data_IF_489049510884
#
_entry.id   IF_489049510884
#
_cell.length_a   1.000
_cell.length_b   1.000
_cell.length_c   1.000
_cell.angle_alpha   90.00
_cell.angle_beta   90.00
_cell.angle_gamma   90.00
#
_symmetry.space_group_name_H-M   'P 1'
#
loop_
_entity.id
_entity.type
_entity.pdbx_description
1 polymer ?
#
# COMPACT_ATOMS: atom_id res chain seq x y z
N UNK A 1 2.98 6.98 -8.98
CA UNK A 1 2.04 7.13 -7.55
C UNK A 1 1.33 8.80 -8.44
N UNK A 2 0.52 9.37 -7.51
CA UNK A 2 -0.19 10.18 -7.82
C UNK A 2 -1.20 10.79 -6.54
N UNK A 3 -2.08 11.73 -6.78
CA UNK A 3 -2.77 12.42 -6.06
C UNK A 3 -4.20 12.11 -6.26
N UNK A 4 -5.01 11.91 -5.16
CA UNK A 4 -6.02 11.49 -5.10
C UNK A 4 -6.99 13.06 -5.55
N UNK A 5 -7.92 12.81 -6.70
CA UNK A 5 -9.24 14.11 -6.71
C UNK A 5 -9.37 14.32 -5.14
N UNK A 6 -9.60 15.89 -5.53
CA UNK A 6 -10.20 16.00 -4.00
C UNK A 6 -11.96 15.93 -4.26
N UNK A 7 -11.63 15.50 -2.62
CA UNK A 7 -13.31 14.54 -2.45
C UNK A 7 -14.23 15.54 -1.79
N UNK A 8 -15.31 15.75 -2.92
CA UNK A 8 -16.73 16.71 -1.76
C UNK A 8 -17.49 15.93 -1.14
N UNK A 9 -17.19 14.58 -0.85
CA UNK A 9 -17.69 13.85 -0.32
C UNK A 9 -16.47 12.94 1.02
N UNK A 10 -17.30 12.31 2.14
CA UNK A 10 -16.36 11.88 3.19
C UNK A 10 -16.26 10.52 3.10
N UNK A 11 -16.90 9.84 1.49
CA UNK A 11 -16.35 8.48 1.51
C UNK A 11 -14.77 8.02 1.18
N UNK A 12 -14.43 6.96 1.47
CA UNK A 12 -13.07 6.66 1.90
C UNK A 12 -12.62 6.06 0.63
N UNK A 13 -11.10 6.46 0.57
CA UNK A 13 -10.62 5.61 -0.37
C UNK A 13 -10.63 4.70 -1.14
N UNK A 14 -11.10 3.88 -2.49
CA UNK A 14 -10.72 2.61 -2.56
C UNK A 14 -9.61 2.54 -3.70
N UNK A 15 -9.32 1.25 -3.69
CA UNK A 15 -7.97 0.95 -4.17
C UNK A 15 -8.22 -0.31 -4.93
N UNK A 16 -7.83 -0.76 -6.04
CA UNK A 16 -7.60 -1.92 -6.28
C UNK A 16 -6.30 -2.43 -6.61
N UNK A 17 -5.88 -3.50 -5.94
CA UNK A 17 -4.49 -3.85 -6.56
C UNK A 17 -3.95 -4.96 -6.95
N UNK A 18 -3.43 -5.29 -7.59
CA UNK A 18 -3.14 -6.99 -7.71
C UNK A 18 -1.67 -6.87 -8.55
N UNK A 19 -1.06 -8.45 -8.28
CA UNK A 19 0.33 -8.60 -8.79
C UNK A 19 0.07 -9.89 -9.30
N UNK A 20 1.33 -9.60 -10.18
CA UNK A 20 1.57 -11.12 -10.47
C UNK A 20 3.47 -11.88 -10.01
N UNK A 21 3.67 -12.63 -9.73
CA UNK A 21 4.82 -13.30 -9.82
C UNK A 21 5.69 -13.54 -10.89
N UNK A 22 6.89 -13.27 -10.83
CA UNK A 22 7.85 -13.41 -12.30
C UNK A 22 7.84 -14.83 -12.73
N UNK A 23 7.34 -15.52 -13.54
CA UNK A 23 7.46 -16.94 -13.82
C UNK A 23 8.92 -17.54 -13.33
N UNK A 24 9.90 -16.98 -13.27
CA UNK A 24 11.45 -17.29 -12.93
C UNK A 24 11.66 -17.29 -11.20
N UNK A 25 10.66 -16.28 -10.76
CA UNK A 25 10.63 -16.51 -9.22
C UNK A 25 9.72 -16.66 -8.26
N UNK A 26 9.92 -16.45 -7.34
CA UNK A 26 8.91 -16.49 -5.98
C UNK A 26 7.65 -16.55 -6.23
N UNK A 27 7.03 -17.83 -5.88
CA UNK A 27 5.11 -17.43 -5.68
C UNK A 27 5.16 -16.29 -4.81
N UNK A 28 4.05 -15.91 -4.72
CA UNK A 28 3.62 -14.77 -3.55
C UNK A 28 3.08 -15.05 -2.67
N UNK A 29 3.60 -14.21 -1.29
CA UNK A 29 2.89 -14.61 -0.30
C UNK A 29 1.49 -13.50 0.33
N UNK A 30 1.85 -12.20 -0.10
CA UNK A 30 0.70 -11.53 0.40
C UNK A 30 0.75 -9.83 -0.51
N UNK A 31 -0.04 -9.25 -0.33
CA UNK A 31 -0.01 -8.00 -0.92
C UNK A 31 -0.57 -7.08 0.41
N UNK A 32 0.17 -6.32 0.67
CA UNK A 32 -0.22 -5.35 1.91
C UNK A 32 -0.20 -3.37 1.20
N UNK A 33 -1.33 -2.99 1.88
CA UNK A 33 -1.41 -1.32 1.73
C UNK A 33 -0.51 -0.98 2.81
N UNK A 34 -0.04 -0.03 2.68
CA UNK A 34 0.78 0.87 3.62
C UNK A 34 -0.13 2.19 3.52
N UNK A 35 -0.58 2.76 4.88
CA UNK A 35 -0.71 4.22 5.00
C UNK A 35 -0.39 4.69 5.60
N UNK A 36 0.89 5.93 5.48
CA UNK A 36 1.09 6.89 6.49
C UNK A 36 0.17 8.05 6.34
N UNK A 37 0.14 8.46 7.83
CA UNK A 37 -0.31 10.02 8.20
C UNK A 37 0.25 11.12 9.02
N UNK A 38 -0.07 12.23 8.96
CA UNK A 38 0.32 12.80 10.10
C UNK A 38 -1.05 13.51 10.54
N UNK A 39 -0.69 13.78 12.63
CA UNK A 39 -1.69 14.12 13.03
C UNK A 39 -2.04 15.44 13.51
N UNK A 40 -3.13 16.43 13.83
CA UNK A 40 -2.91 17.67 14.24
C UNK A 40 -1.64 18.04 14.95
N UNK A 41 -1.33 17.45 15.53
CA UNK A 41 0.41 17.79 16.25
C UNK A 41 1.34 17.59 15.33
N UNK A 42 1.43 17.28 14.16
CA UNK A 42 2.46 17.03 13.33
C UNK A 42 3.06 15.94 13.80
N UNK A 43 2.55 15.14 14.35
CA UNK A 43 3.44 13.46 14.60
C UNK A 43 2.47 12.85 13.23
N UNK A 44 4.03 12.05 12.94
CA UNK A 44 3.61 10.77 12.08
C UNK A 44 3.53 9.20 12.21
N UNK A 45 2.58 9.08 11.50
CA UNK A 45 2.15 7.45 11.88
C UNK A 45 2.22 6.40 10.52
N UNK A 46 2.31 5.50 11.03
CA UNK A 46 2.30 4.48 9.97
C UNK A 46 1.25 3.46 10.15
N UNK A 47 0.25 2.79 9.43
CA UNK A 47 -0.23 1.61 9.48
C UNK A 47 -0.38 0.60 7.99
N UNK A 48 0.06 -0.74 8.54
CA UNK A 48 -0.32 -1.79 7.50
C UNK A 48 -1.23 -2.54 7.32
N UNK A 49 -1.71 -2.79 6.09
CA UNK A 49 -3.04 -3.59 6.06
C UNK A 49 -2.90 -4.49 5.11
N UNK A 50 -3.00 -5.70 5.91
CA UNK A 50 -2.85 -6.82 4.43
C UNK A 50 -4.36 -7.24 3.72
N UNK A 51 -3.87 -7.00 2.37
CA UNK A 51 -5.43 -7.10 1.48
C UNK A 51 -5.45 -8.30 0.70
N UNK A 52 -4.18 -9.24 0.70
CA UNK A 52 -4.31 -10.31 -0.13
C UNK A 52 -3.25 -11.13 0.28
N UNK A 53 -3.55 -12.00 0.64
CA UNK A 53 -2.66 -13.08 0.95
C UNK A 53 -2.97 -14.79 -0.17
N UNK A 54 -2.13 -15.59 0.04
CA UNK A 54 -2.21 -16.92 -0.93
C UNK A 54 -2.56 -17.72 0.46
N UNK A 55 -3.57 -18.83 -0.13
CA UNK A 55 -3.65 -19.61 0.21
C UNK A 55 -5.12 -19.32 1.25
N UNK A 56 -5.73 -19.84 2.16
CA UNK A 56 -7.05 -19.82 3.71
C UNK A 56 -5.96 -19.65 4.43
N UNK A 57 -5.35 -18.60 5.19
CA UNK A 57 -4.43 -18.37 6.15
C UNK A 57 -5.44 -17.37 7.33
N UNK A 58 -5.51 -17.63 8.01
CA UNK A 58 -6.27 -16.87 9.24
C UNK A 58 -5.86 -15.49 9.38
N UNK A 59 -6.80 -14.72 10.15
CA UNK A 59 -6.04 -13.23 10.24
C UNK A 59 -5.71 -13.10 12.01
N UNK A 60 -4.30 -12.56 12.41
CA UNK A 60 -4.35 -12.26 13.42
C UNK A 60 -5.40 -11.41 14.31
N UNK A 61 -6.41 -11.59 15.33
CA UNK A 61 -7.20 -10.75 15.34
C UNK A 61 -6.75 -9.63 16.37
N UNK A 62 -5.76 -9.36 16.90
CA UNK A 62 -4.78 -8.11 17.43
C UNK A 62 -4.51 -7.15 16.83
N UNK A 63 -3.73 -8.07 15.34
CA UNK A 63 -3.10 -6.82 14.79
C UNK A 63 -3.62 -6.82 13.04
N UNK A 64 -4.64 -7.89 12.79
CA UNK A 64 -5.44 -7.74 11.75
C UNK A 64 -4.94 -8.37 10.47
N UNK A 65 -3.13 -8.49 10.51
CA UNK A 65 -2.20 -9.24 9.58
C UNK A 65 -2.64 -10.61 9.55
N UNK A 66 -2.56 -11.34 8.38
CA UNK A 66 -2.63 -12.79 8.28
C UNK A 66 -0.96 -13.77 8.95
N UNK A 67 -1.46 -14.51 9.33
CA UNK A 67 -0.23 -15.53 9.69
C UNK A 67 0.73 -16.14 8.73
N UNK A 68 1.89 -15.96 9.12
CA UNK A 68 3.13 -16.28 8.24
C UNK A 68 2.62 -17.53 6.56
N UNK A 69 3.65 -17.31 5.74
CA UNK A 69 2.66 -17.99 4.81
C UNK A 69 3.64 -19.80 4.81
N UNK A 70 4.48 -19.45 5.72
CA UNK A 70 5.37 -20.93 5.72
C UNK A 70 6.85 -20.72 5.47
N UNK A 71 7.57 -21.32 5.16
CA UNK A 71 8.83 -22.04 4.33
C UNK A 71 9.03 -23.11 3.79
N UNK A 72 9.88 -23.28 2.53
CA UNK A 72 10.07 -24.28 1.85
C UNK A 72 11.63 -24.10 1.15
N UNK A 73 12.22 -23.65 2.03
CA UNK A 73 13.60 -23.12 1.88
C UNK A 73 14.51 -24.53 2.28
N UNK A 74 15.19 -24.91 1.74
CA UNK A 74 16.44 -26.03 1.79
C UNK A 74 17.73 -25.00 2.02
N UNK A 75 18.14 -24.99 3.07
CA UNK A 75 19.53 -24.22 3.58
C UNK A 75 20.43 -24.87 3.13
N UNK A 76 20.52 -26.43 3.24
CA UNK A 76 21.73 -26.75 3.04
C UNK A 76 21.72 -27.19 1.06
N UNK A 77 21.00 -27.16 0.67
CA UNK A 77 20.91 -27.17 -0.54
C UNK A 77 20.58 -25.86 -1.11
N UNK A 78 20.44 -25.04 -0.78
CA UNK A 78 20.22 -23.46 -1.10
C UNK A 78 19.08 -23.50 -2.05
N UNK A 79 18.01 -23.94 -1.82
CA UNK A 79 17.15 -24.20 -2.69
C UNK A 79 15.69 -23.47 -2.39
N UNK A 80 14.55 -23.74 -2.93
CA UNK A 80 13.07 -23.95 -2.03
C UNK A 80 11.85 -24.58 -3.87
N UNK A 81 10.79 -24.10 -3.25
CA UNK A 81 9.73 -25.07 -4.30
C UNK A 81 8.64 -23.53 -3.79
N UNK A 82 7.94 -23.70 -5.01
CA UNK A 82 6.48 -23.10 -5.25
C UNK A 82 5.48 -23.62 -5.13
N UNK A 83 5.68 -25.02 -3.83
CA UNK A 83 4.69 -25.42 -3.09
C UNK A 83 3.66 -24.51 -2.23
N UNK A 84 3.64 -23.24 -1.97
CA UNK A 84 3.16 -22.96 -1.25
C UNK A 84 2.80 -20.92 -1.88
N UNK A 85 2.34 -20.09 -1.63
CA UNK A 85 2.31 -18.97 -1.91
C UNK A 85 0.93 -19.17 -3.63
N UNK A 86 0.96 -18.15 -4.15
CA UNK A 86 0.46 -18.27 -5.57
C UNK A 86 0.66 -17.35 -6.63
N UNK A 87 0.71 -17.58 -7.72
CA UNK A 87 1.24 -16.78 -8.98
C UNK A 87 0.71 -15.42 -9.08
N UNK A 88 -0.71 -15.24 -8.59
CA UNK A 88 -1.41 -14.08 -8.91
C UNK A 88 -2.29 -13.35 -7.53
N UNK A 89 -2.22 -12.68 -7.21
CA UNK A 89 -3.23 -11.96 -6.34
C UNK A 89 -3.89 -10.54 -6.26
N UNK A 90 -5.23 -10.55 -5.93
CA UNK A 90 -5.50 -9.16 -6.14
C UNK A 90 -6.48 -8.99 -5.24
N UNK A 91 -7.20 -7.84 -4.81
CA UNK A 91 -7.53 -7.03 -3.57
C UNK A 91 -8.32 -5.83 -4.10
N UNK A 92 -9.71 -5.79 -3.69
CA UNK A 92 -10.30 -4.31 -3.94
C UNK A 92 -10.30 -4.19 -2.22
N UNK A 93 -9.92 -3.08 -1.72
CA UNK A 93 -9.73 -2.71 -0.45
C UNK A 93 -9.98 -1.60 -0.38
N UNK A 94 -10.70 -0.73 0.53
CA UNK A 94 -11.21 0.51 1.12
C UNK A 94 -10.64 1.14 2.67
N UNK A 95 -10.31 2.22 2.69
CA UNK A 95 -9.13 2.49 3.95
C UNK A 95 -10.56 2.73 5.18
N UNK A 96 -10.03 1.59 6.20
CA UNK A 96 -11.48 1.49 7.28
C UNK A 96 -11.07 2.70 8.27
N UNK A 97 -9.93 3.13 8.38
CA UNK A 97 -9.69 4.37 9.00
C UNK A 97 -9.54 5.73 8.11
N UNK A 98 -10.60 6.18 7.40
CA UNK A 98 -10.07 7.24 6.48
C UNK A 98 -10.56 9.09 7.39
N UNK A 99 -9.69 9.40 7.81
CA UNK A 99 -9.80 10.90 8.03
C UNK A 99 -9.98 11.33 7.43
N UNK A 100 -10.94 12.50 6.67
CA UNK A 100 -11.05 13.21 5.62
C UNK A 100 -10.20 14.64 5.40
N UNK A 101 -10.38 15.36 6.96
CA UNK A 101 -9.66 16.41 7.40
C UNK A 101 -8.09 15.87 7.15
N UNK A 102 -7.46 14.83 7.26
CA UNK A 102 -6.47 14.37 7.63
C UNK A 102 -5.49 14.01 6.26
N UNK A 103 -4.15 14.21 6.16
CA UNK A 103 -3.41 13.97 4.91
C UNK A 103 -2.66 12.45 5.24
N UNK A 104 -2.68 11.96 4.27
CA UNK A 104 -2.30 10.67 3.53
C UNK A 104 -1.54 10.25 2.93
N UNK A 105 -1.01 9.39 2.79
CA UNK A 105 -0.50 8.40 1.54
C UNK A 105 -0.47 7.16 1.85
N UNK A 106 -0.97 6.36 0.82
CA UNK A 106 -0.60 5.39 0.48
C UNK A 106 0.42 4.21 -0.80
N UNK A 107 0.74 3.21 0.29
CA UNK A 107 1.62 2.65 -1.36
C UNK A 107 1.07 1.29 -1.10
N UNK A 108 1.14 -0.02 -1.90
CA UNK A 108 1.40 -1.38 -1.92
C UNK A 108 2.69 -1.90 -1.93
N UNK A 109 2.29 -2.91 -0.92
CA UNK A 109 3.78 -3.79 -0.74
C UNK A 109 3.85 -5.01 -1.32
N UNK A 110 4.24 -5.74 -2.31
CA UNK A 110 4.06 -7.23 -2.67
C UNK A 110 5.23 -8.02 -1.76
N UNK A 111 4.74 -9.10 -1.23
CA UNK A 111 6.00 -9.97 -0.60
C UNK A 111 5.68 -11.06 -1.19
N UNK A 112 6.70 -11.50 -1.70
CA UNK A 112 7.02 -13.50 -2.15
C UNK A 112 7.18 -14.18 -0.71
N UNK A 113 6.78 -15.49 -0.85
CA UNK A 113 7.15 -16.47 0.10
C UNK A 113 8.82 -16.70 -0.01
N UNK A 114 8.99 -16.97 1.25
CA UNK A 114 10.89 -16.80 1.81
C UNK A 114 11.49 -17.73 0.99
N UNK A 115 12.64 -17.27 0.45
CA UNK A 115 13.81 -17.76 -0.69
C UNK A 115 15.18 -17.39 0.49
N UNK A 116 16.16 -18.49 -0.31
CA UNK A 116 17.49 -18.68 0.43
C UNK A 116 17.85 -16.64 0.46
N UNK A 117 18.90 -16.54 0.96
CA UNK A 117 19.50 -15.32 1.38
C UNK A 117 20.76 -15.52 -0.50
N UNK A 118 21.08 -14.37 -0.65
CA UNK A 118 22.42 -14.25 -1.49
C UNK A 118 23.89 -15.25 -0.71
N UNK A 119 24.04 -14.63 0.53
CA UNK A 119 24.67 -15.35 1.44
C UNK A 119 24.45 -16.61 1.61
N UNK A 120 23.26 -17.41 1.38
CA UNK A 120 23.23 -18.71 1.44
C UNK A 120 23.76 -19.77 0.36
N UNK A 121 23.53 -18.94 -1.04
CA UNK A 121 23.57 -19.36 -2.16
C UNK A 121 25.10 -19.81 -2.56
N UNK A 122 25.88 -18.13 -1.68
CA UNK A 122 27.38 -18.33 -1.42
C UNK A 122 28.46 -18.79 -0.41
N UNK A 123 27.80 -19.55 0.74
CA UNK A 123 27.77 -20.47 1.74
C UNK A 123 27.78 -22.03 0.88
N UNK A 124 26.50 -22.17 0.18
CA UNK A 124 26.53 -23.34 -0.41
C UNK A 124 28.35 -23.40 -1.18
N UNK A 125 28.06 -22.26 -2.18
CA UNK A 125 29.26 -22.54 -3.18
C UNK A 125 30.30 -22.52 -2.60
N UNK A 126 31.22 -22.27 -1.49
CA UNK A 126 32.11 -21.98 -0.53
C UNK A 126 32.23 -23.55 0.16
N UNK A 127 31.25 -24.44 0.32
CA UNK A 127 31.32 -25.47 1.34
C UNK A 127 31.44 -25.04 2.34
N UNK A 128 31.03 -23.60 3.14
CA UNK A 128 30.36 -23.35 4.36
C UNK A 128 29.15 -22.88 5.18
N UNK A 129 28.98 -22.95 6.37
CA UNK A 129 27.89 -22.75 7.55
C UNK A 129 27.32 -21.94 6.55
N UNK A 130 26.27 -21.78 6.00
CA UNK A 130 25.18 -20.25 6.14
C UNK A 130 25.07 -19.03 7.10
N UNK A 131 25.50 -18.21 6.94
CA UNK A 131 25.20 -17.36 8.07
C UNK A 131 23.59 -16.88 8.26
N UNK A 132 23.31 -16.42 9.68
CA UNK A 132 21.99 -15.96 9.96
C UNK A 132 21.70 -14.76 9.48
N UNK A 133 20.89 -14.15 8.88
CA UNK A 133 19.31 -15.16 8.51
C UNK A 133 19.81 -15.81 7.43
N UNK A 134 19.62 -17.01 7.25
CA UNK A 134 19.23 -17.85 6.28
C UNK A 134 18.57 -17.44 4.60
N UNK A 135 17.43 -17.12 5.35
CA UNK A 135 16.17 -16.76 4.14
C UNK A 135 16.00 -15.21 4.03
N UNK A 136 14.97 -14.45 3.32
CA UNK A 136 14.25 -13.48 2.85
C UNK A 136 13.07 -13.76 2.15
N UNK A 137 11.99 -12.65 2.54
CA UNK A 137 11.19 -12.49 1.48
C UNK A 137 11.21 -11.30 0.89
N UNK A 138 11.74 -11.46 -0.66
CA UNK A 138 11.73 -10.05 -1.43
C UNK A 138 10.62 -9.84 -1.81
N UNK A 139 10.70 -8.24 -1.98
CA UNK A 139 9.78 -7.53 -1.98
C UNK A 139 9.56 -6.77 -2.75
N UNK A 140 8.26 -6.01 -3.73
CA UNK A 140 8.48 -4.82 -4.61
C UNK A 140 7.49 -4.00 -3.68
N UNK A 141 7.48 -2.09 -4.17
CA UNK A 141 6.62 -1.14 -3.75
C UNK A 141 6.41 -0.40 -5.07
N UNK A 142 5.32 -0.12 -4.48
CA UNK A 142 4.80 1.15 -5.43
C UNK A 142 5.25 2.22 -5.35
N UNK A 143 5.33 3.47 -6.23
CA UNK A 143 4.95 4.36 -5.54
C UNK A 143 3.85 4.64 -4.88
N UNK A 144 3.87 5.70 -3.86
CA UNK A 144 2.99 6.60 -2.82
C UNK A 144 1.58 7.52 -3.94
N UNK A 145 0.47 7.15 -3.55
CA UNK A 145 -0.66 7.99 -4.01
C UNK A 145 -0.69 8.54 -2.61
N UNK A 146 -0.95 9.82 -2.85
CA UNK A 146 -1.38 10.90 -2.04
C UNK A 146 -2.70 11.50 -1.80
N UNK A 147 -3.47 11.53 -1.13
CA UNK A 147 -4.20 12.07 -0.05
C UNK A 147 -3.98 13.60 0.16
N UNK A 148 -4.78 14.48 -0.08
CA UNK A 148 -4.61 16.10 0.74
C UNK A 148 -5.90 16.51 1.00
N UNK A 149 -6.71 16.26 2.05
CA UNK A 149 -7.79 17.52 2.45
C UNK A 149 -8.09 18.42 1.48
N UNK A 150 -9.69 19.05 1.22
CA UNK A 150 -9.46 20.26 1.50
C UNK A 150 -9.16 21.47 2.06
N UNK A 151 -8.19 22.78 1.75
CA UNK A 151 -8.08 23.67 2.37
C UNK A 151 -9.26 24.41 3.29
N UNK A 152 -9.41 24.37 4.97
CA UNK A 152 -10.18 24.29 5.34
C UNK A 152 -10.38 26.03 5.36
N UNK A 153 -11.53 26.71 4.32
CA UNK A 153 -11.69 28.13 4.31
C UNK A 153 -11.67 28.74 2.90
N UNK A 154 -11.76 27.98 2.07
CA UNK A 154 -12.11 28.43 0.45
C UNK A 154 -13.38 28.63 0.44
N UNK A 155 -14.05 29.53 0.95
CA UNK A 155 -15.74 30.18 1.12
C UNK A 155 -15.70 30.38 -0.23
N UNK A 156 -16.53 29.83 -1.14
CA UNK A 156 -16.73 30.37 -2.77
C UNK A 156 -16.86 31.71 -2.49
N UNK A 157 -16.29 32.48 -2.94
CA UNK A 157 -16.38 34.06 -2.89
C UNK A 157 -16.88 34.18 -4.67
N UNK A 158 -17.62 33.21 -5.40
CA UNK A 158 -17.46 33.60 -6.57
C UNK A 158 -19.21 33.58 -6.96
N UNK A 159 -19.64 34.60 -6.18
CA UNK A 159 -21.44 35.07 -6.20
C UNK A 159 -21.15 36.68 -5.87
N UNK A 160 -20.21 37.74 -5.90
CA UNK A 160 -20.85 39.05 -6.08
C UNK A 160 -21.20 39.50 -7.46
N UNK A 161 -22.49 39.47 -7.76
CA UNK A 161 -23.04 40.04 -8.81
C UNK A 161 -23.12 41.21 -8.80
N UNK A 162 -22.10 41.91 -9.83
CA UNK A 162 -22.43 43.01 -10.26
C UNK A 162 -23.71 43.48 -10.22
N UNK A 163 -23.69 44.95 -9.62
CA UNK A 163 -24.78 45.88 -9.86
C UNK A 163 -24.93 46.24 -11.43
N UNK A 164 -26.20 45.86 -12.33
CA UNK A 164 -25.93 46.63 -13.39
C UNK A 164 -26.50 48.02 -13.36
N UNK A 165 -25.38 49.04 -13.69
CA UNK A 165 -25.55 50.15 -14.00
C UNK A 165 -26.70 50.09 -15.22
N UNK A 166 -27.35 49.93 -14.89
CA UNK A 166 -29.36 50.87 -16.39
C UNK A 166 -29.57 51.76 -15.56
N UNK A 167 -29.62 52.81 -15.86
CA UNK A 167 -30.43 54.27 -16.31
C UNK A 167 -29.45 55.49 -15.77
N UNK A 168 -30.05 55.77 -16.74
CA UNK A 168 -29.74 57.49 -17.50
C UNK A 168 -30.19 57.80 -18.36
N UNK A 169 -31.42 57.63 -18.44
CA UNK A 169 -31.72 58.38 -19.74
C UNK A 169 -31.84 60.01 -19.64
N UNK A 170 -31.81 60.85 -20.58
CA UNK A 170 -32.52 62.07 -21.09
C UNK A 170 -33.06 62.95 -19.97
N UNK A 171 -32.11 64.04 -20.80
CA UNK A 171 -32.78 65.69 -20.88
C UNK A 171 -31.73 66.42 -21.30
N UNK A 172 -31.91 66.98 -22.49
CA UNK A 172 -32.35 68.27 -23.22
C UNK A 172 -31.13 68.67 -24.18
#
# INVERSE_FOLDING_TARGET
>A
GGTLPRRTSQEAPRFLVWADRDPAAANLDRIQIIKGWVDADGRSFERIYDVAASGDRRRNARTGLFEPVGNTVDVADASYTNTIGAAHLEAFWTDPDFEPDQAAFYYARVLEIPTPRLSTYDAKALGRPAPEPTTIQERAATSAIWYRPPERGATDQRSVTQPSDADATDRT
#
